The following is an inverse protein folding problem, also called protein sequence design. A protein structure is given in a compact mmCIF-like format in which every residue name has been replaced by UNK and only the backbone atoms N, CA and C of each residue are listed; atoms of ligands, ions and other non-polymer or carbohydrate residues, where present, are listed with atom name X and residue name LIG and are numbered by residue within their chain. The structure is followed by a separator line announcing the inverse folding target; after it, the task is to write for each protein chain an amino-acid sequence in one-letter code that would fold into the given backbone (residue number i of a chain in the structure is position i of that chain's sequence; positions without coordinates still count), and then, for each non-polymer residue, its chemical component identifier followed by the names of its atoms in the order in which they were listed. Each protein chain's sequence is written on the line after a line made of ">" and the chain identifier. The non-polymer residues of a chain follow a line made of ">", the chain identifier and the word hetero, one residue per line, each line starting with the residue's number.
data_IF_642566737577
#
_entry.id   IF_642566737577
#
_cell.length_a   1.000
_cell.length_b   1.000
_cell.length_c   1.000
_cell.angle_alpha   90.00
_cell.angle_beta   90.00
_cell.angle_gamma   90.00
#
_symmetry.space_group_name_H-M   'P 1'
#
loop_
_entity.id
_entity.type
_entity.pdbx_description
1 polymer ?
#
# COMPACT_ATOMS: atom_id res chain seq x y z
N UNK A 1 -17.78 16.40 36.92
CA UNK A 1 -17.79 15.58 35.21
C UNK A 1 -16.11 15.03 35.10
N UNK A 2 -15.73 14.11 35.51
CA UNK A 2 -14.30 13.62 35.09
C UNK A 2 -14.37 13.23 33.69
N UNK A 3 -13.70 14.08 32.84
CA UNK A 3 -13.25 13.80 31.34
C UNK A 3 -12.36 12.53 31.45
N UNK A 4 -13.00 11.71 31.04
CA UNK A 4 -12.44 10.29 30.85
C UNK A 4 -11.89 10.31 29.81
N UNK A 5 -10.51 10.91 29.58
CA UNK A 5 -9.63 10.86 28.03
C UNK A 5 -9.27 9.62 28.04
N UNK A 6 -10.44 9.15 27.05
CA UNK A 6 -10.03 8.13 26.53
C UNK A 6 -8.54 7.84 25.80
N UNK A 7 -7.60 8.05 26.31
CA UNK A 7 -6.34 7.90 25.71
C UNK A 7 -6.09 6.31 25.00
N UNK A 8 -6.76 5.95 24.49
CA UNK A 8 -6.70 4.65 23.92
C UNK A 8 -5.74 4.61 22.62
N UNK A 9 -4.30 4.07 23.58
CA UNK A 9 -2.93 3.63 23.06
C UNK A 9 -3.26 3.02 21.61
N UNK A 10 -3.04 3.65 20.73
CA UNK A 10 -2.64 2.64 19.29
C UNK A 10 -2.07 1.62 19.63
N UNK A 11 -1.85 0.52 19.26
CA UNK A 11 -1.27 -0.57 19.44
C UNK A 11 -0.08 -0.46 18.16
N UNK A 12 0.96 -0.98 18.60
CA UNK A 12 2.24 -0.77 17.83
C UNK A 12 2.47 -1.21 16.65
N UNK A 13 1.60 -2.40 16.49
CA UNK A 13 1.17 -3.48 15.39
C UNK A 13 0.02 -2.61 14.50
N UNK A 14 -0.68 -1.94 14.98
CA UNK A 14 -1.70 -0.92 14.45
C UNK A 14 -1.20 0.12 13.72
N UNK A 15 -0.35 0.65 14.61
CA UNK A 15 0.92 1.70 13.67
C UNK A 15 1.10 1.35 12.70
N UNK A 16 1.89 0.40 12.83
CA UNK A 16 2.75 -0.05 11.66
C UNK A 16 2.41 -0.62 10.35
N UNK A 17 0.77 -1.64 10.50
CA UNK A 17 -0.34 -1.27 9.76
C UNK A 17 -0.81 -0.19 8.60
N UNK A 18 -1.15 0.81 9.50
CA UNK A 18 -1.23 1.92 9.29
C UNK A 18 -0.24 2.63 8.28
N UNK A 19 0.69 2.56 8.87
CA UNK A 19 2.26 3.24 7.99
C UNK A 19 2.48 2.33 6.16
N UNK A 20 2.13 0.84 6.76
CA UNK A 20 2.10 0.19 5.55
C UNK A 20 1.57 0.17 4.34
N UNK A 21 0.04 1.06 4.85
CA UNK A 21 -0.66 1.70 3.64
C UNK A 21 -0.15 2.87 3.05
N UNK A 22 0.90 3.73 3.62
CA UNK A 22 1.20 4.53 2.98
C UNK A 22 1.91 4.18 1.27
N UNK A 23 2.54 2.70 1.87
CA UNK A 23 3.29 2.68 0.66
C UNK A 23 2.37 2.44 -0.65
N UNK A 24 1.16 1.95 -0.57
CA UNK A 24 0.11 2.01 -1.48
C UNK A 24 -0.04 3.25 -2.10
N UNK A 25 -0.58 4.22 -1.20
CA UNK A 25 -1.04 5.44 -1.63
C UNK A 25 0.32 5.98 -2.24
N UNK A 26 1.49 5.91 -1.95
CA UNK A 26 2.33 6.24 -2.81
C UNK A 26 2.44 6.02 -4.63
N UNK A 27 2.49 4.69 -3.89
CA UNK A 27 2.52 4.13 -5.59
C UNK A 27 1.57 4.98 -6.47
N UNK A 28 -0.16 4.76 -6.06
CA UNK A 28 -1.36 5.82 -6.68
C UNK A 28 -0.51 7.09 -7.25
N UNK A 29 -0.28 7.81 -6.27
CA UNK A 29 0.17 9.31 -6.28
C UNK A 29 1.01 9.04 -7.24
N UNK A 30 2.08 8.35 -7.15
CA UNK A 30 3.28 8.03 -8.78
C UNK A 30 2.60 7.81 -10.22
N UNK A 31 1.41 7.31 -10.10
CA UNK A 31 0.85 6.68 -11.21
C UNK A 31 0.21 7.83 -11.62
N UNK A 32 -0.87 8.88 -11.03
CA UNK A 32 -1.45 10.00 -11.21
C UNK A 32 -0.23 10.68 -11.76
N UNK A 33 1.03 11.11 -11.23
CA UNK A 33 2.20 11.88 -11.35
C UNK A 33 2.59 11.16 -12.75
N UNK A 34 2.55 9.94 -13.27
CA UNK A 34 3.29 9.86 -14.54
C UNK A 34 2.33 9.89 -15.42
N UNK A 35 0.37 10.22 -15.17
CA UNK A 35 -0.53 10.28 -16.55
C UNK A 35 -0.31 11.43 -16.83
N UNK A 36 0.29 12.73 -15.61
CA UNK A 36 0.74 14.03 -16.30
C UNK A 36 1.59 14.42 -16.90
N UNK A 37 2.77 13.52 -16.46
CA UNK A 37 4.29 13.97 -16.99
C UNK A 37 4.59 13.06 -17.83
N UNK A 38 4.26 11.86 -17.88
CA UNK A 38 4.58 11.07 -18.84
C UNK A 38 6.03 10.07 -18.15
N UNK A 39 6.07 8.61 -18.70
CA UNK A 39 7.07 7.99 -18.33
C UNK A 39 7.06 7.46 -19.46
N UNK A 40 8.91 7.23 -20.22
CA UNK A 40 9.22 6.21 -20.75
C UNK A 40 8.24 4.88 -21.62
N UNK A 41 7.99 4.16 -22.32
CA UNK A 41 7.27 3.75 -23.06
C UNK A 41 8.21 2.18 -22.72
N UNK A 42 9.44 2.37 -22.99
CA UNK A 42 10.32 1.36 -22.55
C UNK A 42 10.85 1.14 -21.17
N UNK A 43 10.14 1.96 -19.97
CA UNK A 43 10.07 1.01 -18.65
C UNK A 43 10.66 0.30 -18.18
N UNK A 44 9.85 -0.56 -18.38
CA UNK A 44 10.11 -2.24 -18.24
C UNK A 44 11.21 -2.56 -18.68
N UNK A 45 11.52 -2.45 -19.86
CA UNK A 45 12.90 -2.78 -20.98
C UNK A 45 13.66 -1.63 -21.14
N UNK A 46 14.32 -0.99 -20.77
CA UNK A 46 15.70 0.25 -20.60
C UNK A 46 16.07 0.09 -22.40
N UNK A 47 16.66 -1.33 -22.01
CA UNK A 47 17.49 -1.32 -23.41
C UNK A 47 16.30 -1.31 -24.88
N UNK A 48 15.17 -1.31 -24.65
CA UNK A 48 14.27 -0.87 -26.42
C UNK A 48 13.68 0.13 -26.02
N UNK A 49 13.95 1.07 -25.02
CA UNK A 49 13.57 2.53 -25.03
C UNK A 49 14.20 3.26 -26.43
N UNK A 50 12.97 3.66 -26.93
CA UNK A 50 13.30 4.80 -28.10
C UNK A 50 13.08 6.31 -27.32
N UNK A 51 13.23 7.03 -26.48
CA UNK A 51 13.08 7.97 -25.82
C UNK A 51 11.10 8.23 -25.87
N UNK A 52 10.41 7.50 -26.54
CA UNK A 52 9.02 8.02 -26.32
C UNK A 52 8.36 7.86 -24.86
N UNK A 53 7.68 9.41 -24.57
CA UNK A 53 6.80 9.40 -23.32
C UNK A 53 5.49 8.63 -23.76
N UNK A 54 4.66 8.12 -22.66
CA UNK A 54 3.22 7.78 -22.85
C UNK A 54 3.21 8.36 -21.70
N UNK A 55 1.82 8.84 -22.07
CA UNK A 55 0.83 9.74 -20.66
C UNK A 55 -0.62 9.18 -20.80
N UNK A 56 -1.41 9.99 -19.58
CA UNK A 56 -2.67 9.28 -19.69
C UNK A 56 -2.84 7.93 -19.07
N UNK A 57 -3.96 7.06 -19.22
CA UNK A 57 -4.11 5.77 -18.56
C UNK A 57 -2.82 4.69 -18.46
N UNK A 58 -2.29 5.01 -20.14
CA UNK A 58 -0.94 3.96 -20.40
C UNK A 58 -0.19 4.55 -19.14
N UNK A 59 0.17 5.47 -19.00
CA UNK A 59 1.17 5.99 -17.91
C UNK A 59 0.56 5.88 -16.58
N UNK A 60 -0.70 5.73 -16.27
CA UNK A 60 -0.97 5.11 -15.43
C UNK A 60 -0.99 4.21 -14.67
N UNK A 61 -1.50 3.18 -15.88
CA UNK A 61 -1.39 1.67 -15.20
C UNK A 61 -0.50 1.58 -15.79
N UNK A 62 1.14 1.41 -16.15
CA UNK A 62 2.51 1.57 -16.21
C UNK A 62 2.90 2.01 -14.63
N UNK A 63 2.40 3.25 -14.15
CA UNK A 63 2.85 3.26 -12.30
C UNK A 63 2.42 2.18 -11.96
N UNK A 64 1.09 1.91 -11.82
CA UNK A 64 0.53 0.65 -11.21
C UNK A 64 1.54 -0.36 -10.76
N UNK A 65 1.27 -0.81 -12.34
CA UNK A 65 2.14 -2.37 -12.66
C UNK A 65 4.00 -2.11 -12.04
N UNK A 66 4.72 -1.03 -12.19
CA UNK A 66 5.36 -0.86 -11.40
C UNK A 66 5.71 -1.26 -10.14
N UNK A 67 4.35 -0.53 -9.51
CA UNK A 67 4.36 -0.97 -8.40
C UNK A 67 3.91 -1.99 -7.63
N UNK A 68 3.19 -3.09 -8.50
CA UNK A 68 3.02 -4.02 -8.42
C UNK A 68 4.58 -5.43 -8.53
N UNK A 69 5.64 -5.03 -9.26
CA UNK A 69 6.63 -5.59 -9.34
C UNK A 69 7.89 -5.41 -8.40
N UNK A 70 7.39 -4.34 -7.91
CA UNK A 70 8.77 -3.39 -7.13
C UNK A 70 7.92 -4.11 -5.54
N UNK A 71 6.39 -4.33 -5.31
CA UNK A 71 6.14 -4.98 -4.13
C UNK A 71 6.25 -6.38 -4.24
N UNK A 72 6.67 -7.09 -5.25
CA UNK A 72 6.96 -8.99 -5.19
C UNK A 72 8.20 -8.91 -5.26
N UNK A 73 9.26 -7.84 -5.65
CA UNK A 73 10.45 -8.23 -5.85
C UNK A 73 11.35 -7.84 -4.89
N UNK A 74 10.72 -6.70 -3.54
CA UNK A 74 11.33 -6.29 -3.22
C UNK A 74 10.96 -5.75 -1.67
N UNK A 75 9.98 -5.95 -1.58
CA UNK A 75 8.58 -5.12 -0.55
C UNK A 75 7.32 -6.76 -0.62
N UNK A 76 7.66 -7.72 -0.78
CA UNK A 76 6.85 -8.56 -0.56
C UNK A 76 6.12 -8.86 0.71
N UNK A 77 7.26 -8.47 1.78
CA UNK A 77 6.62 -8.70 3.09
C UNK A 77 5.55 -7.92 3.69
N UNK A 78 5.75 -6.55 2.90
CA UNK A 78 4.23 -6.04 2.97
C UNK A 78 2.87 -6.34 2.86
N UNK A 79 2.49 -6.50 1.78
CA UNK A 79 1.21 -7.58 1.98
C UNK A 79 1.02 -8.79 2.84
N UNK A 80 2.57 -9.61 3.05
CA UNK A 80 1.88 -10.04 4.08
C UNK A 80 2.25 -10.11 5.54
N UNK A 81 2.99 -9.22 6.13
CA UNK A 81 2.75 -8.63 7.33
C UNK A 81 1.05 -8.00 7.34
N UNK A 82 0.45 -7.16 6.38
CA UNK A 82 -0.74 -6.52 6.24
C UNK A 82 -2.09 -7.82 6.88
N UNK A 83 -1.51 -8.90 5.87
CA UNK A 83 -2.21 -10.31 5.88
C UNK A 83 -2.38 -11.23 7.25
N UNK A 84 -0.97 -10.93 7.88
CA UNK A 84 -0.95 -11.88 9.19
C UNK A 84 -1.74 -10.81 10.27
N UNK A 85 -1.76 -9.38 10.38
CA UNK A 85 -1.94 -8.72 11.13
C UNK A 85 -3.77 -8.72 10.73
N UNK A 86 -4.42 -8.62 10.20
CA UNK A 86 -5.58 -8.76 9.41
C UNK A 86 -6.23 -9.75 10.10
N UNK A 87 -5.62 -11.20 9.64
CA UNK A 87 -6.15 -12.77 10.60
C UNK A 87 -5.93 -12.29 12.39
N UNK A 88 -4.75 -12.00 12.64
CA UNK A 88 -4.24 -11.88 14.19
C UNK A 88 -5.76 -11.27 14.45
N UNK A 89 -6.05 -9.94 13.72
CA UNK A 89 -7.14 -9.04 14.50
C UNK A 89 -8.59 -9.38 14.55
N UNK A 90 -8.80 -10.17 13.60
CA UNK A 90 -9.91 -10.64 13.20
C UNK A 90 -10.40 -11.99 14.73
N UNK A 91 -9.26 -12.62 14.59
CA UNK A 91 -9.84 -13.99 15.75
C UNK A 91 -9.51 -13.66 16.89
N UNK A 92 -8.58 -12.15 17.29
CA UNK A 92 -9.10 -11.66 18.90
C UNK A 92 -10.45 -10.92 18.48
N UNK A 93 -10.98 -10.24 17.58
CA UNK A 93 -12.40 -10.06 17.31
C UNK A 93 -13.02 -11.03 17.99
N UNK A 94 -13.12 -11.97 17.34
CA UNK A 94 -14.08 -13.47 17.21
C UNK A 94 -13.92 -13.90 19.06
N UNK A 95 -12.83 -13.67 19.52
CA UNK A 95 -12.60 -14.01 21.12
C UNK A 95 -13.13 -13.17 21.95
N UNK A 96 -13.14 -11.81 21.61
CA UNK A 96 -13.99 -10.74 22.82
C UNK A 96 -15.03 -11.07 22.33
N UNK A 97 -15.83 -11.08 21.06
CA UNK A 97 -17.71 -11.56 20.91
C UNK A 97 -17.72 -12.34 21.80
N UNK A 98 -16.80 -13.98 21.48
CA UNK A 98 -17.52 -14.84 22.19
C UNK A 98 -17.60 -14.91 23.59
N UNK A 99 -16.71 -14.06 24.50
CA UNK A 99 -16.33 -14.02 26.05
C UNK A 99 -17.66 -12.63 26.54
N UNK A 100 -18.69 -11.96 25.16
CA UNK A 100 -19.58 -11.26 25.87
C UNK A 100 -21.07 -11.81 25.55
N UNK A 101 -21.18 -13.43 24.77
CA UNK A 101 -22.46 -14.01 24.97
C UNK A 101 -22.05 -15.18 25.93
#
# INVERSE_FOLDING_TARGET
>A
MEKIKNNKKISILKFIFLISLLYYVFWIILSIYFFFHGIDSGWAMPAMSNGNLMYGFEAFFSGIIMGILYTIELFWFIPLYQVIYLIYSIINYLQVVKRRC
#
